data_IF_476289427978
#
_entry.id   IF_476289427978
#
_cell.length_a   1.000
_cell.length_b   1.000
_cell.length_c   1.000
_cell.angle_alpha   90.00
_cell.angle_beta   90.00
_cell.angle_gamma   90.00
#
_symmetry.space_group_name_H-M   'P 1'
#
loop_
_entity.id
_entity.type
_entity.pdbx_description
1 polymer ?
#
# COMPACT_ATOMS: atom_id res chain seq x y z
N UNK A 1 -10.20 20.53 14.91
CA UNK A 1 -9.00 20.17 14.37
C UNK A 1 -8.73 19.08 15.13
N UNK A 2 -8.44 17.73 13.37
CA UNK A 2 -8.05 16.80 14.18
C UNK A 2 -6.35 16.62 14.05
N UNK A 3 -5.29 16.68 15.36
CA UNK A 3 -4.45 17.20 15.38
C UNK A 3 -3.41 15.68 14.95
N UNK A 4 -3.76 15.12 13.91
CA UNK A 4 -3.48 14.16 13.73
C UNK A 4 -1.67 14.56 12.66
N UNK A 5 -0.23 13.96 13.59
CA UNK A 5 0.70 14.15 12.87
C UNK A 5 1.10 13.89 11.95
N UNK A 6 0.33 12.53 11.47
CA UNK A 6 0.17 11.82 10.24
C UNK A 6 -0.69 12.75 8.84
N UNK A 7 -1.53 13.52 8.91
CA UNK A 7 -2.21 14.19 8.06
C UNK A 7 -1.46 15.33 8.24
N UNK A 8 -1.06 16.02 9.34
CA UNK A 8 -0.20 16.93 9.20
C UNK A 8 0.94 17.14 8.23
N UNK A 9 1.34 15.90 8.08
CA UNK A 9 2.91 15.72 7.62
C UNK A 9 2.41 15.38 5.43
N UNK A 10 0.98 14.87 5.37
CA UNK A 10 0.30 14.86 4.21
C UNK A 10 0.11 16.16 3.19
N UNK A 11 -0.40 17.09 4.52
CA UNK A 11 -0.37 18.92 4.11
C UNK A 11 0.79 19.46 4.42
N UNK A 12 2.08 18.99 4.57
CA UNK A 12 3.20 20.09 4.45
C UNK A 12 3.29 20.69 5.58
N UNK A 13 2.61 20.29 6.74
CA UNK A 13 2.43 21.00 8.08
C UNK A 13 3.33 20.22 9.12
N UNK A 14 4.17 21.34 9.68
CA UNK A 14 5.72 20.84 10.23
C UNK A 14 5.03 20.02 11.94
N UNK A 15 5.66 19.26 11.96
CA UNK A 15 5.76 17.98 13.42
C UNK A 15 6.81 18.14 14.29
N UNK A 16 6.60 18.25 15.84
CA UNK A 16 7.42 18.20 16.73
C UNK A 16 8.63 17.03 16.34
N UNK A 17 7.77 15.60 15.87
CA UNK A 17 8.30 14.51 16.08
C UNK A 17 7.73 13.65 14.14
N UNK A 18 8.47 12.88 13.64
CA UNK A 18 8.16 12.20 12.66
C UNK A 18 6.91 11.63 12.44
N UNK A 19 5.75 11.70 11.93
CA UNK A 19 4.42 10.50 12.38
C UNK A 19 5.26 9.14 11.67
N UNK A 20 4.64 7.69 12.44
CA UNK A 20 5.59 6.85 12.49
C UNK A 20 4.16 6.05 12.00
N UNK A 21 4.26 5.23 11.19
CA UNK A 21 3.22 3.53 10.62
C UNK A 21 4.63 3.03 9.78
N UNK A 22 4.22 1.95 9.77
CA UNK A 22 4.72 1.02 8.34
C UNK A 22 4.08 -0.02 7.57
N UNK A 23 4.36 -0.20 6.87
CA UNK A 23 4.14 -1.16 5.56
C UNK A 23 3.49 -2.70 6.06
N UNK A 24 2.64 -3.66 6.26
CA UNK A 24 2.58 -4.62 6.88
C UNK A 24 2.35 -4.72 8.55
N UNK A 25 2.19 -3.75 8.94
CA UNK A 25 2.06 -3.42 10.77
C UNK A 25 1.32 -4.42 11.21
N UNK A 26 0.17 -4.75 11.13
CA UNK A 26 -0.30 -5.72 11.35
C UNK A 26 0.34 -7.18 10.46
N UNK A 27 0.50 -7.99 11.36
CA UNK A 27 1.14 -9.24 10.27
C UNK A 27 1.73 -10.22 11.05
N UNK A 28 2.09 -11.48 10.24
CA UNK A 28 2.89 -12.32 10.93
C UNK A 28 4.24 -12.45 12.18
N UNK A 29 4.81 -11.23 12.17
CA UNK A 29 5.68 -11.09 12.83
C UNK A 29 5.28 -10.80 14.31
N UNK A 30 3.72 -10.31 14.74
CA UNK A 30 2.98 -10.49 15.52
C UNK A 30 2.60 -11.55 16.35
N UNK A 31 3.06 -11.93 17.53
CA UNK A 31 2.38 -13.30 17.91
C UNK A 31 0.76 -13.06 18.34
N UNK A 32 0.23 -12.25 18.77
CA UNK A 32 -1.40 -11.81 18.73
C UNK A 32 -1.73 -12.13 17.58
N UNK A 33 -1.14 -11.50 16.51
CA UNK A 33 -1.50 -12.09 15.10
C UNK A 33 -1.80 -12.94 14.47
N UNK A 34 -0.38 -13.98 14.91
CA UNK A 34 -0.53 -15.82 14.89
C UNK A 34 -1.52 -16.39 15.53
N UNK A 35 -1.66 -16.00 16.55
CA UNK A 35 -3.16 -16.48 17.64
C UNK A 35 -4.45 -15.89 17.05
N UNK A 36 -4.58 -15.36 16.53
CA UNK A 36 -5.87 -14.79 15.07
C UNK A 36 -5.83 -16.04 14.37
N UNK A 37 -4.93 -15.81 13.39
CA UNK A 37 -4.74 -16.35 12.18
C UNK A 37 -4.60 -17.83 12.24
N UNK A 38 -4.21 -18.38 13.55
CA UNK A 38 -4.80 -20.35 13.68
C UNK A 38 -6.55 -20.83 14.05
N UNK A 39 -7.34 -19.46 14.19
CA UNK A 39 -8.52 -20.01 13.89
C UNK A 39 -9.65 -20.04 12.47
N UNK A 40 -8.13 -20.11 11.25
CA UNK A 40 -8.84 -19.34 10.16
C UNK A 40 -7.86 -20.69 8.91
N UNK A 41 -8.98 -21.26 8.29
CA UNK A 41 -8.19 -22.56 7.60
C UNK A 41 -8.06 -21.75 6.11
N UNK A 42 -7.81 -20.80 5.70
CA UNK A 42 -7.37 -19.94 5.03
C UNK A 42 -7.18 -18.40 5.24
N UNK A 43 -6.34 -17.75 4.63
CA UNK A 43 -5.92 -16.14 4.68
C UNK A 43 -7.56 -15.22 4.04
N UNK A 44 -7.86 -15.90 3.13
CA UNK A 44 -9.46 -15.09 2.55
C UNK A 44 -10.31 -15.28 3.74
N UNK A 45 -10.91 -15.96 4.43
CA UNK A 45 -11.75 -15.87 5.06
C UNK A 45 -11.38 -15.08 6.23
N UNK A 46 -9.78 -15.32 6.56
CA UNK A 46 -10.02 -14.23 7.89
C UNK A 46 -9.94 -12.61 7.42
N UNK A 47 -9.97 -12.67 5.86
CA UNK A 47 -10.50 -11.25 5.56
C UNK A 47 -11.45 -11.00 5.17
N UNK A 48 -12.47 -12.04 5.17
CA UNK A 48 -14.25 -11.45 4.84
C UNK A 48 -14.77 -11.40 6.00
N UNK A 49 -13.87 -11.34 7.73
CA UNK A 49 -14.54 -11.30 8.35
C UNK A 49 -14.33 -10.04 9.45
N UNK A 50 -14.98 -8.90 9.23
CA UNK A 50 -14.89 -6.90 9.42
C UNK A 50 -14.18 -7.07 10.64
N UNK A 51 -14.84 -8.04 11.91
CA UNK A 51 -14.36 -7.28 13.45
C UNK A 51 -13.21 -8.33 13.39
N UNK A 52 -12.97 -9.42 13.10
CA UNK A 52 -11.61 -9.40 12.73
C UNK A 52 -9.91 -8.90 12.29
N UNK A 53 -10.81 -8.35 10.81
CA UNK A 53 -9.89 -7.42 10.28
C UNK A 53 -9.44 -5.99 11.16
N UNK A 54 -10.64 -5.98 11.78
CA UNK A 54 -10.20 -4.05 12.52
C UNK A 54 -9.37 -4.85 14.30
N UNK A 55 -9.83 -6.04 14.68
CA UNK A 55 -8.81 -6.41 15.70
C UNK A 55 -7.41 -6.20 14.80
N UNK A 56 -6.81 -6.88 14.06
CA UNK A 56 -5.55 -7.18 13.56
C UNK A 56 -5.11 -6.01 13.07
N UNK A 57 -6.02 -4.72 12.13
CA UNK A 57 -5.47 -3.40 12.20
C UNK A 57 -5.35 -2.49 13.87
N UNK A 58 -5.73 -3.36 14.72
CA UNK A 58 -5.77 -2.03 16.15
C UNK A 58 -4.11 -2.73 16.56
N UNK A 59 -3.92 -4.20 16.39
CA UNK A 59 -3.09 -4.74 17.41
C UNK A 59 -1.90 -3.84 17.09
N UNK A 60 -1.09 -3.43 16.39
CA UNK A 60 0.25 -2.54 16.49
C UNK A 60 -0.14 -1.20 16.50
N UNK A 61 -1.65 -0.99 17.34
CA UNK A 61 -1.57 0.05 17.55
C UNK A 61 -1.54 0.20 19.04
N UNK A 62 -2.17 -0.74 19.68
CA UNK A 62 -2.29 -1.02 20.99
C UNK A 62 -0.79 -1.48 21.25
N UNK A 63 -0.27 -2.37 20.43
CA UNK A 63 1.11 -2.69 20.69
C UNK A 63 2.39 -1.19 20.96
N UNK A 64 2.28 -0.71 19.96
CA UNK A 64 3.42 0.53 19.40
C UNK A 64 2.89 1.75 19.16
N UNK A 65 3.57 3.04 19.97
CA UNK A 65 3.31 4.22 19.46
C UNK A 65 3.18 4.84 18.14
N UNK A 66 2.10 4.28 17.53
CA UNK A 66 1.56 4.79 15.56
C UNK A 66 1.16 5.89 15.95
N UNK A 67 1.41 6.49 14.65
CA UNK A 67 0.70 7.77 14.67
C UNK A 67 -0.93 7.29 13.18
N UNK A 68 -0.93 6.13 12.62
CA UNK A 68 -1.46 5.81 12.03
C UNK A 68 -2.36 4.29 11.59
N UNK A 69 -3.23 3.56 11.92
CA UNK A 69 -3.41 2.45 11.08
C UNK A 69 -3.59 2.57 9.77
N UNK A 70 -3.39 1.20 9.21
CA UNK A 70 -3.97 0.97 7.90
C UNK A 70 -4.63 -0.05 8.03
N UNK A 71 -5.80 -0.09 7.02
CA UNK A 71 -6.89 -1.25 6.97
C UNK A 71 -6.01 -2.68 6.83
N UNK A 72 -7.04 -3.52 7.45
CA UNK A 72 -6.13 -4.84 6.92
C UNK A 72 -6.84 -5.42 6.25
N UNK A 73 -6.38 -5.96 4.66
CA UNK A 73 -7.11 -6.62 3.35
C UNK A 73 -6.07 -6.94 3.14
N UNK A 74 -6.54 -7.36 1.26
CA UNK A 74 -5.56 -7.78 0.58
C UNK A 74 -5.48 -6.71 -1.02
N UNK A 75 -4.72 -6.80 -1.60
CA UNK A 75 -4.72 -5.96 -2.50
C UNK A 75 -5.34 -6.65 -3.95
N UNK A 76 -4.89 -8.06 -3.89
CA UNK A 76 -6.15 -8.82 -4.62
C UNK A 76 -7.74 -8.88 -4.70
N UNK A 77 -8.31 -8.72 -3.85
CA UNK A 77 -9.63 -8.73 -3.46
C UNK A 77 -10.41 -8.10 -4.85
N UNK A 78 -9.67 -7.03 -5.36
CA UNK A 78 -10.07 -6.47 -7.14
C UNK A 78 -10.10 -7.53 -8.02
N UNK A 79 -8.96 -8.06 -8.41
CA UNK A 79 -9.44 -9.23 -9.15
C UNK A 79 -10.07 -10.77 -9.19
N UNK A 80 -10.37 -10.95 -7.75
CA UNK A 80 -11.23 -11.68 -6.99
C UNK A 80 -12.80 -11.35 -7.63
N UNK A 81 -12.69 -10.11 -7.42
CA UNK A 81 -14.22 -9.46 -7.85
C UNK A 81 -14.77 -9.29 -8.91
N UNK A 82 -13.55 -9.59 -10.38
CA UNK A 82 -13.74 -10.09 -11.47
C UNK A 82 -13.74 -11.40 -11.43
N UNK A 83 -13.95 -12.17 -10.53
CA UNK A 83 -14.51 -13.76 -10.90
C UNK A 83 -12.87 -14.28 -11.13
N UNK A 84 -11.78 -14.04 -11.30
CA UNK A 84 -10.55 -14.45 -11.43
C UNK A 84 -10.12 -15.43 -10.36
N UNK A 85 -11.33 -15.69 -9.34
CA UNK A 85 -10.73 -16.90 -8.42
C UNK A 85 -9.59 -17.00 -7.69
N UNK A 86 -9.66 -15.76 -7.11
CA UNK A 86 -8.25 -16.06 -5.70
C UNK A 86 -8.40 -17.17 -4.61
N UNK A 87 -7.22 -17.68 -4.39
CA UNK A 87 -6.93 -18.80 -3.49
C UNK A 87 -5.31 -18.18 -2.75
N UNK A 88 -5.21 -18.93 -1.33
CA UNK A 88 -3.84 -18.49 -0.84
C UNK A 88 -4.03 -20.27 -0.41
N UNK A 89 -2.92 -20.44 -0.70
CA UNK A 89 -2.15 -21.76 -0.32
C UNK A 89 -0.67 -21.55 0.91
N UNK A 90 -0.87 -22.54 1.72
CA UNK A 90 -0.02 -22.61 2.42
C UNK A 90 1.63 -22.63 2.10
N UNK A 91 2.55 -21.54 1.94
CA UNK A 91 3.85 -21.41 1.62
C UNK A 91 3.87 -20.99 0.06
N UNK A 92 3.00 -21.04 -0.47
CA UNK A 92 2.94 -20.87 -2.13
C UNK A 92 2.28 -19.43 -2.56
N UNK A 93 1.83 -18.88 -1.08
CA UNK A 93 1.36 -17.66 -1.82
C UNK A 93 -0.31 -17.61 -2.49
N UNK A 94 -0.91 -16.39 -2.88
CA UNK A 94 -1.78 -15.95 -4.16
C UNK A 94 -1.69 -17.01 -5.40
N UNK A 95 -2.92 -17.17 -5.93
CA UNK A 95 -3.44 -17.95 -6.70
C UNK A 95 -4.52 -17.60 -7.14
N UNK A 96 -4.81 -17.52 -8.52
CA UNK A 96 -5.77 -17.54 -9.84
C UNK A 96 -6.35 -18.83 -10.09
N UNK A 97 -7.63 -18.94 -9.80
CA UNK A 97 -7.98 -20.19 -10.69
C UNK A 97 -7.90 -19.65 -12.26
N UNK A 98 -8.57 -18.59 -12.33
CA UNK A 98 -9.22 -18.43 -13.80
C UNK A 98 -7.83 -16.92 -14.26
N UNK A 99 -6.28 -17.29 -14.39
CA UNK A 99 -5.74 -16.29 -15.13
C UNK A 99 -6.04 -15.62 -15.87
N UNK A 100 -5.62 -14.17 -16.18
CA UNK A 100 -6.05 -13.99 -17.84
C UNK A 100 -4.21 -14.56 -18.41
N UNK A 101 -4.59 -15.38 -19.31
CA UNK A 101 -3.68 -16.17 -20.55
C UNK A 101 -3.75 -15.68 -22.17
N UNK A 102 -4.85 -15.02 -22.39
CA UNK A 102 -4.96 -14.72 -23.54
C UNK A 102 -5.98 -13.44 -23.58
N UNK A 103 -6.07 -12.54 -24.89
CA UNK A 103 -6.76 -12.02 -24.68
C UNK A 103 -8.63 -12.06 -24.62
N UNK A 104 -9.26 -13.24 -24.90
CA UNK A 104 -10.22 -13.51 -25.03
C UNK A 104 -10.71 -13.97 -23.86
N UNK A 105 -9.93 -13.78 -22.43
CA UNK A 105 -10.15 -14.36 -21.67
C UNK A 105 -10.18 -13.05 -20.96
N UNK A 106 -10.10 -12.12 -21.29
CA UNK A 106 -10.69 -10.62 -20.57
C UNK A 106 -12.04 -10.05 -20.99
N UNK A 107 -12.72 -10.56 -22.00
CA UNK A 107 -14.25 -11.02 -22.14
C UNK A 107 -14.82 -11.90 -21.50
N UNK A 108 -14.30 -12.32 -20.70
CA UNK A 108 -14.79 -13.46 -19.54
C UNK A 108 -14.98 -12.76 -18.29
N UNK A 109 -14.37 -12.04 -17.88
CA UNK A 109 -14.19 -10.89 -16.80
C UNK A 109 -16.27 -10.49 -16.17
N UNK A 110 -16.39 -10.26 -15.43
CA UNK A 110 -17.77 -9.56 -14.83
C UNK A 110 -17.36 -8.53 -14.60
N UNK A 111 -18.78 -7.65 -14.79
CA UNK A 111 -18.53 -6.21 -14.42
C UNK A 111 -18.37 -6.21 -13.30
N UNK A 112 -17.34 -5.17 -12.17
CA UNK A 112 -17.04 -5.04 -10.91
C UNK A 112 -17.94 -4.59 -10.34
N UNK A 113 -18.70 -5.27 -9.63
CA UNK A 113 -19.96 -4.54 -8.47
C UNK A 113 -18.96 -4.80 -7.24
N UNK A 114 -18.96 -3.68 -6.52
CA UNK A 114 -18.13 -3.12 -4.97
C UNK A 114 -18.67 -3.76 -3.88
N UNK A 115 -20.37 -4.10 -4.38
CA UNK A 115 -21.15 -4.43 -3.03
C UNK A 115 -20.74 -6.30 -3.11
N UNK A 116 -19.73 -7.15 -3.55
CA UNK A 116 -19.31 -8.28 -3.27
C UNK A 116 -18.01 -8.37 -2.84
N UNK A 117 -17.32 -7.01 -2.44
CA UNK A 117 -16.53 -6.54 -1.74
C UNK A 117 -17.05 -5.65 -0.08
N UNK A 118 -18.07 -5.85 0.40
CA UNK A 118 -19.16 -5.30 1.24
C UNK A 118 -17.79 -5.64 2.75
N UNK A 119 -17.61 -6.75 2.49
CA UNK A 119 -16.71 -7.09 3.59
C UNK A 119 -15.61 -6.26 4.07
N UNK A 120 -15.14 -5.84 3.06
CA UNK A 120 -13.53 -4.89 3.31
C UNK A 120 -14.33 -3.73 3.69
N UNK A 121 -15.53 -2.60 3.29
CA UNK A 121 -16.10 -1.60 3.56
C UNK A 121 -16.56 -1.51 5.45
N UNK A 122 -17.09 -2.48 5.32
CA UNK A 122 -17.95 -2.89 6.73
C UNK A 122 -16.02 -3.52 8.07
N UNK A 123 -15.19 -3.80 7.08
CA UNK A 123 -14.04 -3.74 8.01
C UNK A 123 -13.67 -2.33 8.26
N UNK A 124 -14.06 -1.47 7.60
CA UNK A 124 -12.86 -0.14 7.38
C UNK A 124 -14.02 0.79 8.57
N UNK A 125 -15.53 0.45 8.64
CA UNK A 125 -16.19 0.63 9.49
C UNK A 125 -16.01 0.27 11.13
N UNK A 126 -15.63 -1.10 11.31
CA UNK A 126 -15.52 -1.97 12.25
C UNK A 126 -14.08 -0.88 13.16
N UNK A 127 -12.78 -0.76 11.92
CA UNK A 127 -11.84 -0.70 12.20
C UNK A 127 -12.36 0.72 13.00
N UNK A 128 -12.73 1.90 12.18
CA UNK A 128 -13.27 3.09 12.61
C UNK A 128 -13.68 3.61 14.13
N UNK A 129 -14.71 2.36 14.07
CA UNK A 129 -15.58 2.54 15.96
C UNK A 129 -13.97 2.29 16.65
N UNK A 130 -12.93 1.27 16.66
CA UNK A 130 -12.00 0.64 17.49
C UNK A 130 -10.79 1.70 17.94
N UNK A 131 -10.67 2.26 16.78
CA UNK A 131 -9.53 3.35 16.58
C UNK A 131 -9.80 4.51 17.78
N UNK A 132 -8.47 5.16 18.20
CA UNK A 132 -8.83 6.64 19.01
C UNK A 132 -8.87 7.80 17.73
N UNK A 133 -10.27 8.38 18.08
CA UNK A 133 -10.96 9.30 17.12
C UNK A 133 -9.53 10.46 16.40
N UNK A 134 -8.81 10.26 16.99
CA UNK A 134 -7.39 11.53 16.29
C UNK A 134 -6.63 10.24 15.65
N UNK A 135 -6.72 9.06 15.88
CA UNK A 135 -5.79 8.33 14.96
C UNK A 135 -6.28 8.44 13.17
N UNK A 136 -6.05 8.32 12.32
CA UNK A 136 -5.97 8.38 11.05
C UNK A 136 -5.81 6.46 10.87
N UNK A 137 -6.86 6.53 9.56
CA UNK A 137 -6.88 5.26 9.19
C UNK A 137 -6.70 5.28 7.42
N UNK A 138 -5.66 4.80 7.18
CA UNK A 138 -5.43 4.16 5.46
C UNK A 138 -5.95 3.34 4.84
N UNK A 139 -6.75 3.80 3.55
CA UNK A 139 -7.47 2.87 2.84
C UNK A 139 -6.50 2.42 1.76
N UNK A 140 -6.21 1.74 0.80
CA UNK A 140 -5.54 1.33 -0.03
C UNK A 140 -6.27 -0.02 -1.62
N UNK A 141 -5.35 0.36 -2.26
CA UNK A 141 -5.47 -0.97 -3.54
C UNK A 141 -4.13 -1.17 -4.04
N UNK A 142 -3.88 -1.94 -4.80
CA UNK A 142 -2.89 -2.25 -5.65
C UNK A 142 -3.23 -1.29 -7.04
N UNK A 143 -1.60 -1.34 -7.63
CA UNK A 143 -1.91 -0.27 -9.13
C UNK A 143 -2.77 -1.34 -9.94
N UNK A 144 -3.08 -0.53 -10.79
CA UNK A 144 -3.83 -1.63 -11.72
C UNK A 144 -2.66 -2.57 -12.46
N UNK A 145 -2.02 -2.12 -12.76
CA UNK A 145 -0.35 -2.65 -13.15
C UNK A 145 -0.17 -3.77 -12.41
N UNK A 146 0.14 -3.23 -10.93
CA UNK A 146 0.64 -4.54 -10.03
C UNK A 146 -0.42 -5.63 -10.03
N UNK A 147 -2.10 -5.08 -10.13
CA UNK A 147 -3.26 -6.20 -10.25
C UNK A 147 -3.02 -6.86 -11.60
N UNK A 148 -2.95 -6.35 -12.55
CA UNK A 148 -2.55 -7.28 -13.60
C UNK A 148 -1.66 -8.06 -13.79
N UNK A 149 -0.26 -7.78 -13.43
CA UNK A 149 0.34 -8.49 -12.95
C UNK A 149 0.35 -9.55 -12.58
N UNK A 150 -0.40 -9.77 -11.45
CA UNK A 150 -0.79 -10.87 -10.66
C UNK A 150 -1.90 -11.79 -11.26
N UNK A 151 -2.43 -11.26 -11.90
CA UNK A 151 -3.95 -11.48 -12.74
C UNK A 151 -3.21 -12.65 -14.35
N UNK A 152 -2.81 -12.01 -14.82
CA UNK A 152 -1.87 -12.84 -15.57
C UNK A 152 -0.74 -13.76 -15.55
N UNK A 153 0.14 -13.85 -14.53
CA UNK A 153 0.70 -14.44 -13.88
C UNK A 153 0.42 -15.68 -13.62
N UNK A 154 -1.11 -15.63 -12.78
CA UNK A 154 -1.79 -16.32 -12.10
C UNK A 154 -1.16 -16.45 -11.01
N UNK A 155 -0.36 -15.83 -10.04
CA UNK A 155 -0.12 -15.89 -8.48
C UNK A 155 1.29 -14.67 -8.48
N UNK A 156 1.89 -15.47 -7.58
CA UNK A 156 3.45 -14.51 -7.32
C UNK A 156 4.52 -15.14 -8.10
N UNK A 157 5.37 -14.27 -8.51
CA UNK A 157 6.39 -15.49 -9.31
C UNK A 157 7.68 -14.03 -9.10
N UNK A 158 8.96 -14.62 -9.61
CA UNK A 158 10.34 -13.90 -9.23
C UNK A 158 10.27 -13.21 -10.69
N UNK A 159 10.06 -13.52 -11.49
CA UNK A 159 10.63 -13.20 -13.44
C UNK A 159 9.24 -12.43 -13.56
N UNK A 160 8.20 -13.08 -13.61
CA UNK A 160 6.69 -12.66 -14.25
C UNK A 160 6.72 -12.71 -15.93
N UNK A 161 7.18 -13.76 -15.98
CA UNK A 161 7.60 -14.00 -17.62
C UNK A 161 5.99 -14.21 -18.38
N UNK A 162 5.35 -14.80 -17.58
CA UNK A 162 3.89 -14.72 -18.44
C UNK A 162 3.07 -13.26 -18.75
N UNK A 163 3.29 -12.38 -17.53
CA UNK A 163 3.35 -10.98 -17.76
C UNK A 163 3.85 -10.37 -18.71
N UNK A 164 5.23 -10.65 -19.47
CA UNK A 164 6.13 -9.61 -19.55
C UNK A 164 5.69 -10.41 -21.28
N UNK A 165 5.61 -11.57 -21.15
CA UNK A 165 5.30 -11.65 -22.78
C UNK A 165 4.11 -11.56 -23.14
N UNK A 166 2.94 -11.39 -22.48
CA UNK A 166 1.71 -10.83 -22.36
C UNK A 166 1.56 -9.16 -22.74
N UNK A 167 2.57 -8.68 -22.24
CA UNK A 167 2.30 -7.26 -22.11
C UNK A 167 3.45 -7.20 -23.82
N UNK A 168 4.07 -8.00 -24.73
CA UNK A 168 4.76 -7.70 -25.29
C UNK A 168 3.69 -8.26 -26.75
N UNK A 169 3.55 -8.89 -26.59
CA UNK A 169 2.73 -9.75 -27.43
C UNK A 169 0.78 -9.38 -27.81
N UNK A 170 0.51 -8.76 -27.07
CA UNK A 170 -0.94 -8.49 -26.64
C UNK A 170 -0.79 -6.80 -25.79
N UNK A 171 -0.72 -5.73 -26.21
CA UNK A 171 -0.55 -4.68 -25.66
C UNK A 171 -1.80 -4.01 -25.60
N UNK A 172 -2.54 -4.20 -26.71
CA UNK A 172 -3.94 -3.70 -26.64
C UNK A 172 -4.57 -4.48 -25.83
N UNK A 173 -5.01 -5.52 -25.54
CA UNK A 173 -6.13 -6.25 -25.12
C UNK A 173 -5.02 -5.90 -23.29
N UNK A 174 -3.70 -5.83 -23.29
CA UNK A 174 -3.18 -5.69 -21.99
C UNK A 174 -3.88 -4.26 -20.96
N UNK A 175 -3.70 -3.03 -21.95
CA UNK A 175 -4.42 -1.45 -22.10
C UNK A 175 -6.03 -1.87 -21.74
N UNK A 176 -6.94 -2.48 -22.43
CA UNK A 176 -8.16 -2.78 -21.91
C UNK A 176 -8.58 -3.52 -20.90
N UNK A 177 -7.50 -4.40 -20.42
CA UNK A 177 -7.28 -4.97 -19.03
C UNK A 177 -7.54 -4.57 -17.44
N UNK A 178 -6.49 -3.20 -18.07
CA UNK A 178 -5.57 -1.66 -17.12
C UNK A 178 -6.95 -0.81 -16.87
N UNK A 179 -7.47 -0.43 -18.19
CA UNK A 179 -8.65 0.34 -17.83
C UNK A 179 -9.74 -0.40 -17.02
N UNK A 180 -9.91 -1.87 -17.28
CA UNK A 180 -11.13 -2.35 -15.94
C UNK A 180 -10.83 -2.12 -14.83
N UNK A 181 -9.25 -2.41 -14.70
CA UNK A 181 -9.02 -2.77 -12.81
C UNK A 181 -9.25 -1.29 -12.81
N UNK A 182 -8.53 -0.26 -13.76
CA UNK A 182 -8.08 1.60 -12.79
C UNK A 182 -9.80 2.10 -12.94
N UNK A 183 -11.03 1.59 -13.54
CA UNK A 183 -12.28 1.95 -13.12
C UNK A 183 -12.94 1.11 -11.80
N UNK A 184 -12.08 -0.53 -11.94
CA UNK A 184 -12.33 -1.02 -10.39
C UNK A 184 -12.04 -0.58 -9.29
N UNK A 185 -10.34 0.12 -9.36
CA UNK A 185 -9.74 0.59 -7.95
C UNK A 185 -10.63 1.85 -7.87
N UNK A 186 -10.54 2.78 -8.37
CA UNK A 186 -11.60 4.14 -8.19
C UNK A 186 -12.77 3.60 -7.50
N UNK A 187 -13.59 2.63 -7.86
CA UNK A 187 -14.75 2.62 -7.23
C UNK A 187 -14.66 2.05 -5.96
N UNK A 188 -13.67 1.08 -5.65
CA UNK A 188 -12.84 0.60 -4.53
C UNK A 188 -12.50 1.54 -3.59
N UNK A 189 -11.58 2.23 -4.01
CA UNK A 189 -11.13 3.18 -3.04
C UNK A 189 -11.90 4.28 -2.64
N UNK A 190 -12.51 4.62 -3.77
CA UNK A 190 -13.93 5.99 -3.11
C UNK A 190 -14.82 5.51 -2.66
N UNK A 191 -15.22 3.66 -2.50
CA UNK A 191 -16.43 2.97 -0.91
C UNK A 191 -15.41 3.02 -0.11
N UNK A 192 -14.27 2.94 -0.03
CA UNK A 192 -13.53 2.97 1.75
C UNK A 192 -13.55 4.25 1.81
N UNK A 193 -13.39 5.51 1.33
CA UNK A 193 -13.63 7.29 1.41
C UNK A 193 -15.03 6.97 1.98
N UNK A 194 -16.07 6.51 1.30
CA UNK A 194 -17.54 6.71 1.87
C UNK A 194 -17.54 5.80 3.61
N UNK A 195 -16.84 4.77 3.64
CA UNK A 195 -16.69 3.79 5.20
C UNK A 195 -15.82 4.65 5.63
N UNK A 196 -15.10 5.62 5.46
CA UNK A 196 -14.47 6.27 6.57
C UNK A 196 -12.93 6.66 6.97
N UNK A 197 -12.27 6.33 6.40
CA UNK A 197 -10.83 6.26 5.72
C UNK A 197 -10.52 7.71 5.52
N UNK A 198 -9.25 7.75 6.26
CA UNK A 198 -8.87 9.50 6.26
C UNK A 198 -7.86 9.36 4.96
N UNK A 199 -6.91 8.74 4.12
CA UNK A 199 -5.72 9.05 3.54
C UNK A 199 -6.15 7.33 2.48
N UNK A 200 -6.03 7.66 1.34
CA UNK A 200 -5.46 6.67 0.54
C UNK A 200 -3.99 6.25 0.01
N UNK A 201 -3.36 5.52 -0.10
CA UNK A 201 -2.44 4.57 -0.60
C UNK A 201 -2.62 3.54 -1.76
N UNK A 202 -1.74 3.97 -2.49
CA UNK A 202 -1.69 3.21 -4.26
C UNK A 202 -0.27 2.44 -3.96
N UNK A 203 -0.56 0.90 -3.63
CA UNK A 203 0.59 -0.01 -4.11
C UNK A 203 1.23 -0.64 -5.74
N UNK A 204 1.78 0.23 -5.99
CA UNK A 204 2.71 -0.49 -7.26
C UNK A 204 3.68 -1.05 -6.92
N UNK A 205 3.50 -2.62 -6.11
CA UNK A 205 4.49 -3.28 -6.05
C UNK A 205 5.54 -4.34 -7.21
N UNK A 206 5.06 -4.17 -8.07
CA UNK A 206 5.51 -4.66 -9.29
C UNK A 206 6.20 -3.09 -10.41
N UNK A 207 6.21 -2.28 -10.11
CA UNK A 207 6.82 -1.31 -10.52
C UNK A 207 8.27 -1.64 -11.01
N UNK A 208 9.16 -2.33 -10.68
CA UNK A 208 10.67 -2.31 -10.87
C UNK A 208 10.45 -3.76 -11.59
N UNK A 209 9.23 -4.58 -12.70
CA UNK A 209 9.33 -5.08 -13.76
C UNK A 209 9.04 -4.51 -14.78
N UNK A 210 8.97 -2.92 -14.79
CA UNK A 210 9.36 -2.33 -16.38
C UNK A 210 10.20 -1.71 -16.80
N UNK A 211 10.46 -1.37 -17.71
CA UNK A 211 11.49 -0.13 -18.00
C UNK A 211 10.46 0.95 -17.87
N UNK A 212 11.74 2.10 -17.85
CA UNK A 212 11.11 3.48 -17.38
C UNK A 212 10.13 3.87 -18.60
N UNK A 213 10.05 3.87 -20.28
CA UNK A 213 9.20 3.91 -20.88
C UNK A 213 8.04 3.00 -20.30
N UNK A 214 7.88 1.74 -19.99
CA UNK A 214 6.91 0.78 -20.02
C UNK A 214 5.71 1.44 -18.60
N UNK A 215 7.03 1.55 -17.73
CA UNK A 215 5.80 2.16 -16.29
C UNK A 215 5.13 3.40 -16.60
N UNK A 216 5.83 4.53 -17.57
CA UNK A 216 4.36 5.43 -17.86
C UNK A 216 3.42 5.06 -18.66
N UNK A 217 3.74 3.62 -19.42
CA UNK A 217 2.61 3.17 -20.80
C UNK A 217 1.67 2.60 -19.97
N UNK A 218 2.02 1.47 -19.19
CA UNK A 218 1.31 0.43 -18.20
C UNK A 218 0.63 0.51 -17.15
N UNK A 219 1.58 1.66 -16.15
CA UNK A 219 1.36 1.79 -15.11
C UNK A 219 0.87 3.42 -14.57
N UNK A 220 1.83 4.37 -14.63
CA UNK A 220 1.61 5.86 -14.21
C UNK A 220 0.33 6.37 -14.82
N UNK A 221 0.16 5.81 -15.85
CA UNK A 221 -0.96 6.59 -16.95
C UNK A 221 -2.32 6.20 -16.18
N UNK A 222 -2.23 4.63 -15.69
CA UNK A 222 -3.51 5.05 -15.24
C UNK A 222 -3.43 4.91 -13.44
N UNK A 223 -2.61 5.13 -12.87
CA UNK A 223 -2.40 5.50 -11.41
C UNK A 223 -2.87 6.92 -11.57
N UNK A 224 -2.35 8.11 -12.42
CA UNK A 224 -3.00 9.17 -12.60
C UNK A 224 -4.29 9.52 -12.93
N UNK A 225 -4.95 8.56 -13.96
CA UNK A 225 -6.40 8.52 -14.21
C UNK A 225 -7.16 7.98 -12.44
N UNK A 226 -6.68 7.18 -12.27
CA UNK A 226 -7.46 6.90 -10.42
C UNK A 226 -7.11 8.19 -9.83
N UNK A 227 -6.32 9.09 -9.94
CA UNK A 227 -6.12 9.87 -9.02
C UNK A 227 -7.30 11.09 -9.18
N UNK A 228 -6.33 11.20 -10.85
CA UNK A 228 -7.82 12.36 -11.52
C UNK A 228 -9.44 12.54 -11.22
N UNK A 229 -9.57 11.10 -11.20
CA UNK A 229 -11.13 10.73 -10.57
C UNK A 229 -11.72 10.73 -9.56
N UNK A 230 -11.00 10.49 -8.44
CA UNK A 230 -11.06 11.34 -7.50
C UNK A 230 -10.87 12.32 -6.88
N UNK A 231 -9.76 13.20 -7.29
CA UNK A 231 -9.71 14.40 -6.84
C UNK A 231 -11.11 15.10 -7.93
N UNK A 232 -11.77 14.55 -8.42
CA UNK A 232 -12.89 15.33 -9.59
C UNK A 232 -14.06 14.89 -8.77
N UNK A 233 -14.21 13.93 -7.63
CA UNK A 233 -15.51 13.72 -7.00
C UNK A 233 -15.74 14.29 -6.03
N UNK A 234 -16.57 14.96 -5.55
CA UNK A 234 -16.96 15.82 -4.55
C UNK A 234 -16.90 15.06 -3.39
N UNK A 235 -16.57 13.45 -2.98
CA UNK A 235 -16.43 12.80 -1.85
C UNK A 235 -15.18 12.50 -1.23
N UNK A 236 -14.48 12.04 -2.72
CA UNK A 236 -12.97 11.86 -2.20
C UNK A 236 -12.16 12.95 -2.49
N UNK A 237 -11.93 14.40 -2.99
CA UNK A 237 -11.12 15.04 -3.49
C UNK A 237 -10.30 15.90 -2.64
N UNK A 238 -11.09 15.80 -1.22
CA UNK A 238 -10.39 16.33 0.05
C UNK A 238 -9.25 15.32 0.80
N UNK A 239 -9.48 14.22 0.14
CA UNK A 239 -8.78 12.53 0.62
C UNK A 239 -7.30 13.04 0.07
N UNK A 240 -6.32 13.00 0.77
CA UNK A 240 -4.91 12.37 0.45
C UNK A 240 -4.70 11.12 -0.28
N UNK A 241 -3.92 11.54 -1.42
CA UNK A 241 -2.98 10.13 -2.06
C UNK A 241 -1.69 9.96 -1.94
N UNK A 242 -1.53 8.95 -1.37
CA UNK A 242 0.09 8.37 -1.50
C UNK A 242 0.34 6.67 -2.61
N UNK A 243 1.23 7.57 -3.17
CA UNK A 243 2.03 6.41 -4.17
C UNK A 243 3.33 5.65 -3.83
N UNK A 244 2.88 4.72 -3.86
CA UNK A 244 4.28 3.50 -3.13
C UNK A 244 4.82 2.95 -5.00
N UNK A 245 5.69 3.11 -5.05
CA UNK A 245 6.43 2.86 -6.34
C UNK A 245 7.64 1.68 -5.72
N UNK A 246 7.39 0.21 -5.87
CA UNK A 246 8.75 -0.47 -5.72
C UNK A 246 9.85 -0.24 -6.71
N UNK A 247 10.91 0.73 -6.44
CA UNK A 247 12.01 0.22 -7.01
C UNK A 247 11.91 0.61 -8.55
N UNK A 248 11.24 1.95 -8.74
CA UNK A 248 11.44 1.96 -10.56
C UNK A 248 12.59 2.50 -11.22
N UNK A 249 12.84 2.22 -12.20
CA UNK A 249 13.58 2.42 -13.03
C UNK A 249 13.88 3.86 -13.40
N UNK A 250 12.91 4.31 -13.16
CA UNK A 250 12.41 6.17 -13.41
C UNK A 250 13.27 6.77 -12.05
N UNK A 251 13.54 7.90 -12.66
CA UNK A 251 13.68 8.77 -11.44
C UNK A 251 12.32 9.16 -10.67
N UNK A 252 12.53 9.64 -9.40
CA UNK A 252 11.56 9.40 -7.98
C UNK A 252 11.03 10.74 -8.71
N UNK A 253 11.06 11.47 -9.02
CA UNK A 253 11.03 13.20 -9.32
C UNK A 253 9.92 13.16 -10.54
N UNK A 254 9.74 11.89 -11.49
CA UNK A 254 9.15 12.06 -12.57
C UNK A 254 8.01 11.18 -12.21
N UNK A 255 7.51 10.42 -11.17
CA UNK A 255 6.66 9.86 -10.69
C UNK A 255 5.72 10.84 -9.97
N UNK A 256 6.21 12.34 -9.73
CA UNK A 256 5.46 13.00 -9.06
C UNK A 256 4.35 13.70 -9.84
N UNK A 257 2.52 13.81 -9.57
CA UNK A 257 2.07 14.66 -10.02
C UNK A 257 1.06 15.31 -8.86
N UNK A 258 0.25 16.60 -9.75
CA UNK A 258 -0.28 17.25 -8.91
C UNK A 258 -1.36 16.59 -7.58
N UNK A 259 -1.90 15.79 -8.16
CA UNK A 259 -2.99 15.00 -7.39
C UNK A 259 -2.19 14.49 -5.93
N UNK A 260 -0.85 13.89 -6.28
CA UNK A 260 -0.74 13.33 -5.31
C UNK A 260 -0.27 13.74 -3.67
N UNK A 261 -0.69 13.80 -2.63
CA UNK A 261 -0.40 14.65 -1.39
C UNK A 261 1.13 14.37 -0.93
N UNK A 262 1.68 12.51 -1.58
CA UNK A 262 2.95 11.55 -0.51
C UNK A 262 3.42 10.68 -2.05
N UNK A 263 4.53 10.97 -1.61
CA UNK A 263 5.58 9.64 -2.45
C UNK A 263 6.13 8.77 -1.30
N UNK A 264 5.72 7.87 -1.44
CA UNK A 264 6.34 6.81 -0.50
C UNK A 264 7.76 5.97 -1.38
N UNK A 265 8.92 6.04 -0.74
CA UNK A 265 9.76 5.64 -1.06
C UNK A 265 10.37 3.88 -0.89
N UNK A 266 10.83 3.42 -1.76
CA UNK A 266 11.44 1.96 -1.25
C UNK A 266 12.95 2.41 -0.98
N UNK A 267 13.11 1.77 0.02
CA UNK A 267 14.30 1.21 0.44
C UNK A 267 15.89 1.41 0.11
N UNK A 268 16.08 1.66 -1.34
CA UNK A 268 17.18 1.66 -2.03
C UNK A 268 17.08 3.16 -2.35
N UNK A 269 15.85 3.76 -2.55
CA UNK A 269 16.28 5.38 -3.20
C UNK A 269 16.84 6.04 -2.03
N UNK A 270 17.86 7.03 -2.66
CA UNK A 270 18.54 8.05 -1.91
C UNK A 270 17.37 9.51 -1.41
N UNK A 271 16.78 8.96 -0.33
CA UNK A 271 16.08 9.77 0.53
C UNK A 271 16.36 11.25 0.62
N UNK A 272 17.95 11.07 0.95
CA UNK A 272 18.41 12.90 1.08
C UNK A 272 18.03 13.71 -0.42
N UNK A 273 19.12 12.70 -1.89
CA UNK A 273 18.92 13.37 -2.94
C UNK A 273 17.05 13.50 -3.26
N UNK A 274 16.69 13.16 -3.23
CA UNK A 274 15.32 13.12 -3.30
C UNK A 274 14.38 14.07 -2.57
N UNK A 275 14.31 14.24 -1.90
CA UNK A 275 13.98 15.37 -0.98
C UNK A 275 14.24 17.06 -1.06
N UNK A 276 15.68 16.90 -1.18
CA UNK A 276 16.45 18.10 -1.94
C UNK A 276 16.06 18.36 -3.24
N UNK A 277 15.69 17.87 -4.00
CA UNK A 277 14.69 17.15 -5.91
C UNK A 277 13.53 18.04 -5.79
N UNK A 278 12.53 17.77 -4.47
CA UNK A 278 11.52 18.30 -4.53
C UNK A 278 11.02 19.25 -4.14
N UNK A 279 12.22 19.96 -3.21
CA UNK A 279 11.87 20.95 -2.57
C UNK A 279 10.72 21.39 -1.58
N UNK A 280 10.03 20.74 -0.60
CA UNK A 280 9.18 20.44 0.16
C UNK A 280 7.72 20.99 -0.83
N UNK A 281 7.48 20.20 -1.75
CA UNK A 281 6.57 20.40 -2.56
C UNK A 281 5.11 19.68 -2.27
N UNK A 282 5.64 18.32 -2.18
CA UNK A 282 5.28 17.18 -1.96
C UNK A 282 5.48 15.99 -0.40
N UNK A 283 4.48 15.36 0.32
CA UNK A 283 5.09 15.11 1.08
C UNK A 283 5.78 13.11 0.83
N UNK A 284 7.02 13.39 1.98
CA UNK A 284 7.80 12.13 2.04
C UNK A 284 7.64 10.68 2.85
N UNK A 285 6.75 9.91 2.19
CA UNK A 285 7.25 9.05 3.08
C UNK A 285 8.27 7.83 3.07
N UNK A 286 8.85 7.09 3.78
CA UNK A 286 9.51 6.01 4.11
C UNK A 286 11.41 6.47 5.03
N UNK A 287 12.28 5.70 4.63
CA UNK A 287 12.37 4.38 3.92
C UNK A 287 13.50 3.89 4.54
N UNK A 288 13.39 3.51 5.55
CA UNK A 288 13.68 2.19 6.08
C UNK A 288 13.95 1.03 5.85
N UNK A 289 15.10 0.33 5.58
CA UNK A 289 15.67 -1.33 4.82
C UNK A 289 14.75 -1.86 5.90
N UNK A 290 13.47 -2.97 5.04
CA UNK A 290 13.28 -3.78 6.60
C UNK A 290 14.29 -4.69 6.98
N UNK A 291 15.14 -5.00 6.34
CA UNK A 291 16.13 -6.36 6.72
C UNK A 291 16.89 -5.56 8.03
N UNK A 292 17.12 -3.86 8.31
CA UNK A 292 18.20 -3.51 9.37
C UNK A 292 17.21 -3.76 10.76
N UNK A 293 15.70 -4.45 10.76
CA UNK A 293 15.19 -4.99 11.82
C UNK A 293 15.60 -6.24 12.46
N UNK A 294 16.69 -7.21 11.53
CA UNK A 294 17.12 -7.96 12.07
C UNK A 294 18.70 -7.87 12.71
N UNK A 295 19.47 -6.50 12.55
CA UNK A 295 20.32 -6.37 13.19
C UNK A 295 20.18 -6.16 14.59
N UNK A 296 21.43 -5.38 15.44
CA UNK A 296 21.41 -5.38 16.63
C UNK A 296 20.98 -3.95 16.48
N UNK A 297 20.34 -3.87 18.02
CA UNK A 297 19.61 -2.58 18.53
C UNK A 297 20.39 -1.40 18.43
N UNK A 298 21.46 -0.98 18.36
CA UNK A 298 22.39 -0.44 17.91
C UNK A 298 22.40 0.20 16.50
N UNK A 299 22.60 -0.68 15.38
CA UNK A 299 22.55 -0.54 14.04
C UNK A 299 21.21 -0.08 13.32
N UNK A 300 20.22 -0.41 14.21
CA UNK A 300 18.49 -0.29 13.70
C UNK A 300 18.80 1.30 14.71
N UNK A 301 19.03 1.36 15.49
CA UNK A 301 18.90 2.90 16.31
C UNK A 301 19.52 3.80 15.26
N UNK A 302 21.13 3.75 14.99
CA UNK A 302 21.90 4.28 13.80
C UNK A 302 21.19 4.70 13.03
N UNK A 303 20.78 3.84 12.09
CA UNK A 303 20.31 3.74 10.72
C UNK A 303 18.80 4.76 10.95
N UNK A 304 17.73 4.76 11.88
CA UNK A 304 16.82 5.45 12.00
C UNK A 304 17.16 6.59 12.09
N UNK A 305 18.42 7.26 13.33
CA UNK A 305 18.42 8.38 13.34
C UNK A 305 19.15 9.03 12.22
N UNK A 306 20.12 8.27 11.27
CA UNK A 306 20.40 9.12 10.13
C UNK A 306 19.45 9.39 8.89
N UNK A 307 18.30 8.72 8.94
CA UNK A 307 17.03 8.72 8.40
C UNK A 307 16.53 10.06 8.97
N UNK A 308 16.09 10.01 10.08
CA UNK A 308 15.91 11.45 10.85
C UNK A 308 16.27 12.88 10.82
N UNK A 309 17.33 12.29 10.91
CA UNK A 309 18.52 14.04 10.61
C UNK A 309 18.16 14.06 9.54
N UNK A 310 18.28 13.32 8.20
CA UNK A 310 18.44 14.09 6.97
C UNK A 310 17.06 15.15 6.52
N UNK A 311 15.99 13.93 7.40
CA UNK A 311 14.72 14.97 6.98
C UNK A 311 14.23 15.71 8.14
N UNK A 312 14.89 16.11 9.05
CA UNK A 312 14.42 17.07 10.26
C UNK A 312 13.87 18.41 9.49
N UNK A 313 14.59 18.92 8.99
CA UNK A 313 13.50 19.91 8.54
C UNK A 313 12.45 19.83 7.87
N UNK A 314 12.30 18.74 7.45
CA UNK A 314 11.45 18.35 6.13
C UNK A 314 9.79 18.37 6.75
N UNK A 315 8.93 19.22 6.59
CA UNK A 315 7.75 19.16 7.35
C UNK A 315 7.09 18.44 6.84
N UNK A 316 6.55 17.91 5.74
CA UNK A 316 5.97 16.42 5.43
C UNK A 316 6.98 14.98 5.08
N UNK A 317 7.62 14.72 6.56
CA UNK A 317 8.52 13.22 6.28
C UNK A 317 7.53 13.04 7.39
N UNK A 318 6.98 11.37 6.99
CA UNK A 318 6.68 10.36 7.05
C UNK A 318 7.75 8.81 7.37
N UNK A 319 8.11 8.76 9.23
CA UNK A 319 9.11 7.99 8.93
C UNK A 319 8.01 6.31 8.47
N UNK A 320 8.77 5.68 7.52
CA UNK A 320 8.22 4.13 7.71
C UNK A 320 9.35 3.50 6.90
N UNK A 321 9.10 2.13 6.60
CA UNK A 321 9.85 1.05 6.42
C UNK A 321 9.90 1.60 4.68
N UNK A 322 10.65 1.17 3.78
CA UNK A 322 10.76 0.99 2.29
C UNK A 322 10.26 -0.08 1.70
N UNK A 323 9.43 -1.47 2.24
CA UNK A 323 9.03 -2.20 2.07
C UNK A 323 8.32 -2.91 3.09
N UNK A 324 7.15 -3.93 3.08
CA UNK A 324 6.99 -4.38 4.12
C UNK A 324 7.86 -5.46 5.00
N UNK A 325 7.41 -5.08 6.67
CA UNK A 325 7.92 -5.68 7.18
C UNK A 325 8.10 -7.56 7.59
N UNK A 326 9.01 -8.47 7.55
CA UNK A 326 8.97 -9.59 7.83
C UNK A 326 8.66 -10.13 8.62
N UNK A 327 8.06 -11.08 8.36
CA UNK A 327 7.49 -12.88 9.58
C UNK A 327 8.32 -12.82 10.80
N UNK A 328 9.52 -12.85 10.55
CA UNK A 328 10.78 -13.21 11.41
C UNK A 328 11.41 -12.30 11.93
N UNK A 329 10.57 -10.96 12.01
CA UNK A 329 11.19 -9.70 12.52
C UNK A 329 10.83 -10.00 14.11
N UNK A 330 11.37 -10.20 15.02
CA UNK A 330 11.00 -9.24 16.42
C UNK A 330 10.05 -8.41 17.03
N UNK A 331 9.48 -8.41 17.57
CA UNK A 331 8.56 -7.24 17.72
C UNK A 331 8.85 -5.98 18.32
N UNK A 332 10.24 -6.70 19.41
CA UNK A 332 10.92 -6.17 20.53
C UNK A 332 11.86 -4.69 19.33
N UNK A 333 12.67 -5.56 18.30
CA UNK A 333 13.04 -4.49 16.99
C UNK A 333 12.44 -3.43 16.40
N UNK A 334 10.70 -3.78 16.30
CA UNK A 334 10.33 -2.65 16.08
C UNK A 334 10.47 -1.68 16.95
N UNK A 335 10.00 -1.94 18.82
CA UNK A 335 10.27 -0.76 19.50
C UNK A 335 11.10 -0.74 19.42
N UNK A 336 12.52 -0.88 19.11
CA UNK A 336 14.00 -0.27 18.89
C UNK A 336 13.43 0.98 17.93
N UNK A 337 13.36 0.43 16.56
CA UNK A 337 12.92 1.28 15.49
C UNK A 337 12.01 2.65 15.89
N UNK A 338 10.69 2.71 16.60
CA UNK A 338 9.80 3.33 17.16
C UNK A 338 10.69 4.67 17.63
N UNK A 339 11.25 3.53 18.97
CA UNK A 339 11.90 4.94 19.85
C UNK A 339 12.90 5.67 19.41
N UNK A 340 13.80 5.17 18.63
CA UNK A 340 14.79 5.92 17.88
C UNK A 340 13.97 6.43 16.67
N UNK A 341 12.93 6.50 16.05
CA UNK A 341 12.18 7.63 15.39
C UNK A 341 11.57 8.71 15.97
N UNK A 342 11.21 8.52 17.62
CA UNK A 342 10.95 9.28 18.44
C UNK A 342 12.20 10.39 18.68
N UNK A 343 13.34 10.24 19.50
CA UNK A 343 14.67 10.99 19.80
C UNK A 343 15.09 11.67 18.71
#
# INVERSE_FOLDING_TARGET
MNDSKFLNALELKPNSTPPIWFMRQAGRYLPEYQEIRKNYSNFLDMCKEPKTCAKLALQPIERFDLDASILFSDILTIPDALNLGLAFHEGEGPKFSNPISKPEDINTLISFDENTLSYVFNAVEETKKLLPADLPLIGFCGSPWTLAAYSIEGGGSKDFKKTKNFMQDHPSALHDFLEILCDACYRYLRQQVLSGVNALQIFDSWADLLSAQDLEIFSLQYTKKITQKLKSDPITKNIPIILFEKDPKQKITDLIFDDLSCISLHWKNDIEAISKSVKNNIAIQGNLNPMILSESDEIIYQEVQRICSIMFEYPGFIFNLGHGITPDINPQKVQTMIKAARE
#
